data_IF_008724589932
#
_entry.id   IF_008724589932
#
_cell.length_a   1.000
_cell.length_b   1.000
_cell.length_c   1.000
_cell.angle_alpha   90.00
_cell.angle_beta   90.00
_cell.angle_gamma   90.00
#
_symmetry.space_group_name_H-M   'P 1'
#
loop_
_entity.id
_entity.type
_entity.pdbx_description
1 polymer ?
#
# COMPACT_ATOMS: atom_id res chain seq x y z
N UNK A 1 5.57 -23.35 -12.18
CA UNK A 1 4.59 -21.33 -12.57
C UNK A 1 5.30 -20.78 -11.22
N UNK A 2 6.13 -19.81 -11.39
CA UNK A 2 6.46 -19.04 -10.31
C UNK A 2 5.51 -17.98 -9.61
N UNK A 3 4.61 -18.77 -8.75
CA UNK A 3 3.66 -17.81 -8.41
C UNK A 3 4.19 -16.70 -7.93
N UNK A 4 3.69 -15.55 -8.73
CA UNK A 4 4.18 -14.44 -8.53
C UNK A 4 3.74 -13.64 -6.90
N UNK A 5 4.56 -12.76 -6.28
CA UNK A 5 3.82 -12.36 -5.47
C UNK A 5 2.27 -11.59 -5.86
N UNK A 6 1.26 -11.58 -4.89
CA UNK A 6 -0.28 -10.70 -5.29
C UNK A 6 0.26 -9.58 -4.59
N UNK A 7 0.22 -8.71 -6.18
CA UNK A 7 0.34 -7.30 -6.19
C UNK A 7 -0.85 -6.33 -5.64
N UNK A 8 -0.95 -5.20 -5.64
CA UNK A 8 -2.57 -4.29 -6.03
C UNK A 8 -2.75 -4.38 -7.34
N UNK A 9 -3.77 -3.16 -7.53
CA UNK A 9 -4.32 -3.12 -8.80
C UNK A 9 -3.62 -2.15 -9.38
N UNK A 10 -2.80 -1.35 -8.73
CA UNK A 10 -1.56 -0.29 -9.87
C UNK A 10 -0.64 -0.13 -9.05
N UNK A 11 -0.64 -0.48 -8.26
CA UNK A 11 0.68 -0.58 -6.82
C UNK A 11 1.39 -1.89 -6.89
N UNK A 12 2.48 -1.91 -7.08
CA UNK A 12 3.60 -3.23 -6.88
C UNK A 12 4.03 -3.28 -5.30
N UNK A 13 3.82 -4.15 -4.49
CA UNK A 13 4.55 -4.71 -3.28
C UNK A 13 6.11 -4.08 -3.75
N UNK A 14 7.35 -3.19 -3.09
CA UNK A 14 8.07 -3.11 -2.65
C UNK A 14 9.13 -4.69 -1.52
N UNK A 15 10.23 -4.78 -2.20
CA UNK A 15 10.90 -6.47 -1.46
C UNK A 15 10.43 -6.27 0.08
N UNK A 16 10.80 -5.33 0.72
CA UNK A 16 10.58 -5.14 2.28
C UNK A 16 9.47 -5.38 3.06
N UNK A 17 8.47 -4.88 2.02
CA UNK A 17 6.80 -5.42 2.18
C UNK A 17 6.59 -6.82 2.17
N UNK A 18 7.31 -7.17 1.16
CA UNK A 18 7.29 -8.64 0.21
C UNK A 18 7.64 -9.82 1.90
N UNK A 19 9.12 -9.78 2.04
CA UNK A 19 9.92 -9.88 2.81
C UNK A 19 9.26 -10.24 4.39
N UNK A 20 8.33 -9.26 4.92
CA UNK A 20 7.70 -9.26 5.96
C UNK A 20 6.18 -9.71 5.98
N UNK A 21 6.14 -9.94 5.14
CA UNK A 21 4.83 -10.72 4.78
C UNK A 21 4.85 -12.06 4.68
N UNK A 22 6.05 -12.16 3.67
CA UNK A 22 6.35 -14.03 3.77
C UNK A 22 7.04 -14.21 5.26
N UNK A 23 7.41 -13.74 5.71
CA UNK A 23 7.99 -13.76 7.00
C UNK A 23 7.53 -15.00 7.43
N UNK A 24 5.49 -14.73 7.65
CA UNK A 24 5.01 -15.42 8.73
C UNK A 24 3.98 -15.67 7.66
N UNK A 25 3.39 -17.42 7.50
CA UNK A 25 2.69 -17.52 6.59
C UNK A 25 1.21 -17.65 6.70
N UNK A 26 0.50 -17.18 8.13
CA UNK A 26 -0.73 -16.67 8.45
C UNK A 26 -0.90 -15.68 7.73
N UNK A 27 0.13 -14.66 8.11
CA UNK A 27 -0.16 -13.27 7.46
C UNK A 27 -0.03 -13.28 5.89
N UNK A 28 0.72 -13.71 4.97
CA UNK A 28 0.88 -14.24 4.05
C UNK A 28 -0.49 -14.23 3.01
N UNK A 29 -1.05 -15.77 3.91
CA UNK A 29 -2.67 -16.10 3.59
C UNK A 29 -3.85 -15.04 3.34
N UNK A 30 -3.71 -14.39 4.86
CA UNK A 30 -4.45 -13.19 4.54
C UNK A 30 -4.19 -12.06 3.72
N UNK A 31 -3.02 -11.49 3.68
CA UNK A 31 -3.01 -11.31 2.12
C UNK A 31 -2.92 -11.68 0.82
N UNK A 32 -2.93 -12.47 0.60
CA UNK A 32 -3.39 -13.45 -0.58
C UNK A 32 -5.11 -13.57 -0.90
N UNK A 33 -5.53 -13.94 0.73
CA UNK A 33 -7.04 -13.26 0.93
C UNK A 33 -7.54 -11.79 0.53
N UNK A 34 -6.67 -11.02 0.44
CA UNK A 34 -7.47 -9.82 0.24
C UNK A 34 -7.93 -9.53 -1.16
N UNK A 35 -8.60 -8.77 -1.80
CA UNK A 35 -8.80 -7.93 -2.82
C UNK A 35 -7.65 -7.47 -3.25
N UNK A 36 -7.70 -7.14 -4.99
CA UNK A 36 -6.35 -6.72 -5.59
C UNK A 36 -6.57 -5.40 -4.88
N UNK A 37 -7.53 -4.83 -4.95
CA UNK A 37 -7.97 -3.26 -4.56
C UNK A 37 -7.38 -3.30 -2.54
N UNK A 38 -8.12 -4.40 -1.91
CA UNK A 38 -7.31 -4.36 -0.47
C UNK A 38 -5.64 -3.93 -0.51
N UNK A 39 -5.08 -4.96 -1.14
CA UNK A 39 -3.44 -4.84 -1.11
C UNK A 39 -3.21 -3.53 -1.61
N UNK A 40 -3.82 -3.04 -2.82
CA UNK A 40 -3.11 -2.06 -3.29
C UNK A 40 -3.69 -0.70 -2.07
N UNK A 41 -4.20 -0.94 -1.32
CA UNK A 41 -4.38 0.33 -0.12
C UNK A 41 -3.99 0.55 0.31
N UNK A 42 -2.77 -1.16 1.08
CA UNK A 42 -1.95 -0.81 1.76
C UNK A 42 0.10 -0.64 1.28
N UNK A 43 -0.40 -1.36 0.03
CA UNK A 43 0.93 -0.97 -0.72
C UNK A 43 0.46 0.52 -1.07
N UNK A 44 0.32 1.17 -1.58
CA UNK A 44 -0.13 2.52 -1.45
C UNK A 44 0.13 3.37 -0.48
N UNK A 45 -0.40 2.98 1.20
CA UNK A 45 -0.34 3.95 2.39
C UNK A 45 1.40 3.58 2.53
N UNK A 46 1.93 2.29 2.70
CA UNK A 46 3.16 1.70 2.70
C UNK A 46 4.09 2.99 1.78
N UNK A 47 3.73 2.87 0.96
CA UNK A 47 4.65 3.59 -0.30
C UNK A 47 4.44 5.80 -0.36
N UNK A 48 3.86 5.60 0.60
CA UNK A 48 3.34 7.35 0.55
C UNK A 48 4.35 7.77 1.53
N UNK A 49 4.76 6.58 2.87
CA UNK A 49 5.82 7.14 3.64
C UNK A 49 7.02 7.11 3.05
N UNK A 50 7.62 9.03 3.08
CA UNK A 50 8.64 9.38 2.94
C UNK A 50 9.99 9.26 3.57
N UNK A 51 9.84 9.00 4.94
CA UNK A 51 10.48 8.67 6.15
C UNK A 51 10.85 7.64 6.55
N UNK A 52 12.20 6.88 5.99
CA UNK A 52 12.64 5.23 6.09
C UNK A 52 11.45 4.71 7.73
N UNK A 53 11.62 5.25 8.26
CA UNK A 53 11.25 5.25 10.13
C UNK A 53 9.74 4.93 9.81
N UNK A 54 8.75 5.89 9.00
CA UNK A 54 7.78 5.30 8.90
C UNK A 54 7.13 4.96 7.98
N UNK A 55 7.75 4.12 7.22
CA UNK A 55 7.65 3.15 6.00
C UNK A 55 7.79 1.89 6.94
N UNK A 56 8.97 1.84 7.97
CA UNK A 56 9.02 0.45 8.51
C UNK A 56 7.52 0.14 9.39
N UNK A 57 7.67 1.31 10.13
CA UNK A 57 6.37 1.27 10.95
C UNK A 57 5.08 0.68 10.34
N UNK A 58 4.60 1.45 9.33
CA UNK A 58 3.42 1.04 8.40
C UNK A 58 3.63 -0.31 7.87
N UNK A 59 4.66 -0.77 7.31
CA UNK A 59 4.76 -2.45 7.16
C UNK A 59 4.74 -3.22 8.17
N UNK A 60 4.95 -2.71 9.61
CA UNK A 60 4.85 -3.45 11.13
C UNK A 60 3.19 -3.27 11.03
N UNK A 61 2.86 -2.63 10.79
CA UNK A 61 1.18 -2.29 11.24
C UNK A 61 0.65 -2.76 10.14
N UNK A 62 0.99 -2.71 8.68
CA UNK A 62 0.22 -3.84 8.17
C UNK A 62 0.03 -5.12 8.24
N UNK A 63 0.93 -6.03 8.69
CA UNK A 63 0.93 -7.45 9.92
C UNK A 63 0.19 -7.54 10.64
N UNK A 64 0.25 -6.41 11.81
CA UNK A 64 -1.04 -6.22 12.90
C UNK A 64 -2.20 -6.39 12.61
N UNK A 65 -2.81 -5.24 11.54
CA UNK A 65 -4.29 -5.05 10.48
C UNK A 65 -4.37 -6.41 10.26
N UNK A 66 -3.81 -6.99 9.09
CA UNK A 66 -4.09 -8.37 8.93
C UNK A 66 -4.26 -9.54 9.65
N UNK A 67 -3.67 -8.91 10.65
CA UNK A 67 -3.95 -10.53 11.91
C UNK A 67 -5.38 -9.54 12.83
N UNK A 68 -6.10 -8.35 12.65
CA UNK A 68 -7.12 -8.36 13.24
C UNK A 68 -8.31 -8.22 12.20
N UNK A 69 -8.02 -8.77 11.07
CA UNK A 69 -8.69 -9.62 9.97
C UNK A 69 -9.14 -7.96 9.14
N UNK A 70 -8.47 -6.50 9.58
CA UNK A 70 -8.71 -5.95 8.56
C UNK A 70 -8.25 -5.90 6.94
N UNK A 71 -9.38 -5.34 6.00
CA UNK A 71 -8.96 -5.47 4.67
C UNK A 71 -8.39 -4.21 4.20
N UNK A 72 -8.34 -3.24 4.97
CA UNK A 72 -7.65 -1.86 4.58
C UNK A 72 -7.02 -1.08 5.18
N UNK A 73 -6.05 -0.53 5.37
CA UNK A 73 -5.07 0.41 6.48
C UNK A 73 -6.40 1.60 6.73
N UNK A 74 -5.91 1.21 8.36
CA UNK A 74 -6.70 2.09 9.52
C UNK A 74 -6.31 3.67 9.01
N UNK A 75 -7.37 4.41 9.43
CA UNK A 75 -7.11 5.90 9.24
C UNK A 75 -6.66 6.65 7.91
N UNK A 76 -6.77 5.58 6.79
CA UNK A 76 -5.94 6.12 5.46
C UNK A 76 -7.84 6.55 4.53
N UNK A 77 -7.41 7.25 4.20
CA UNK A 77 -8.43 8.24 3.35
C UNK A 77 -8.78 6.87 1.75
N UNK A 78 -7.84 6.36 1.69
CA UNK A 78 -7.91 6.09 0.51
C UNK A 78 -6.54 5.81 -0.78
N UNK A 79 -6.57 4.94 -1.34
CA UNK A 79 -5.44 5.09 -2.67
C UNK A 79 -6.03 6.15 -3.53
N UNK A 80 -4.94 7.25 -3.83
CA UNK A 80 -5.50 8.47 -4.93
C UNK A 80 -5.31 8.02 -6.43
N UNK A 81 -5.44 6.79 -6.86
CA UNK A 81 -5.47 6.39 -7.61
C UNK A 81 -6.86 5.62 -7.92
N UNK A 82 -7.62 5.36 -6.95
CA UNK A 82 -9.14 5.39 -6.86
C UNK A 82 -9.72 6.21 -7.80
N UNK A 83 -10.78 5.34 -8.51
CA UNK A 83 -11.48 6.02 -9.53
C UNK A 83 -13.03 6.04 -9.23
N UNK A 84 -13.73 5.21 -7.50
CA UNK A 84 -14.67 4.88 -7.11
C UNK A 84 -15.35 6.06 -6.73
N UNK A 85 -14.47 7.12 -6.06
CA UNK A 85 -14.27 8.11 -5.10
C UNK A 85 -13.55 9.36 -5.64
N UNK A 86 -14.18 10.75 -5.24
CA UNK A 86 -13.65 11.95 -5.78
C UNK A 86 -12.44 11.97 -4.77
N UNK A 87 -11.61 12.44 -5.20
CA UNK A 87 -10.08 12.53 -4.12
C UNK A 87 -10.34 13.86 -3.19
N UNK A 88 -10.41 13.40 -1.68
CA UNK A 88 -10.42 14.84 -0.81
C UNK A 88 -9.11 15.75 -1.07
N UNK A 89 -9.45 17.02 -0.63
CA UNK A 89 -8.88 18.08 0.01
C UNK A 89 -7.03 17.90 -0.27
N UNK A 90 -6.60 16.86 0.42
CA UNK A 90 -5.58 16.60 0.91
C UNK A 90 -4.44 15.92 -0.23
N UNK A 91 -5.72 14.57 -0.71
CA UNK A 91 -5.49 13.86 -1.99
C UNK A 91 -5.09 14.85 -2.97
N UNK A 92 -5.96 15.63 -3.18
CA UNK A 92 -6.07 16.73 -4.82
C UNK A 92 -4.71 17.64 -4.37
N UNK A 93 -4.07 17.59 -3.25
CA UNK A 93 -2.82 18.22 -3.01
C UNK A 93 -1.42 17.62 -3.28
N UNK A 94 -1.65 16.03 -2.67
CA UNK A 94 -0.64 15.17 -3.03
C UNK A 94 -0.27 15.33 -4.56
N UNK A 95 -1.51 15.08 -5.24
CA UNK A 95 -1.70 14.48 -6.59
C UNK A 95 -1.07 15.89 -7.55
N UNK A 96 -0.83 17.30 -6.68
CA UNK A 96 0.19 18.48 -7.57
C UNK A 96 1.29 18.38 -7.34
N UNK A 97 1.53 17.57 -6.14
CA UNK A 97 3.39 17.56 -5.45
C UNK A 97 3.83 16.37 -6.46
N UNK A 98 3.45 15.19 -6.87
CA UNK A 98 3.43 14.31 -8.00
C UNK A 98 3.89 14.68 -9.03
N UNK A 99 3.03 15.74 -9.62
CA UNK A 99 3.17 16.14 -11.12
C UNK A 99 4.07 17.23 -11.15
N UNK A 100 4.67 17.69 -10.22
CA UNK A 100 5.73 18.46 -10.51
C UNK A 100 7.12 17.72 -9.99
N UNK A 101 6.83 16.54 -9.95
CA UNK A 101 7.68 15.24 -9.52
C UNK A 101 8.19 14.55 -11.02
N UNK A 102 7.31 14.66 -11.78
CA UNK A 102 7.28 14.21 -13.35
C UNK A 102 7.83 14.65 -14.17
N UNK A 103 7.88 16.24 -13.77
CA UNK A 103 8.10 17.26 -14.84
C UNK A 103 9.80 17.48 -14.89
N UNK A 104 10.41 16.80 -13.81
CA UNK A 104 11.72 16.79 -13.75
C UNK A 104 12.88 15.66 -13.82
N UNK A 105 12.28 15.13 -14.55
CA UNK A 105 13.23 14.12 -15.08
C UNK A 105 13.52 14.32 -16.96
N UNK A 106 15.12 14.35 -17.05
CA UNK A 106 15.23 14.57 -18.63
C UNK A 106 14.52 13.19 -19.28
#
# INVERSE_FOLDING_TARGET
>A
MSDGFPHGTVHQAAADLQDALKADAEIFDLWRNLTPLGRNEFICWVDDAKQPATRQRRIGRTVEELREGKRRPCCWAGCIHRTDKAPSRWQQAALIDQKSKGASKP
#
